data_IF_889259511656
#
_entry.id   IF_889259511656
#
_cell.length_a   1.000
_cell.length_b   1.000
_cell.length_c   1.000
_cell.angle_alpha   90.00
_cell.angle_beta   90.00
_cell.angle_gamma   90.00
#
_symmetry.space_group_name_H-M   'P 1'
#
loop_
_entity.id
_entity.type
_entity.pdbx_description
1 polymer ?
#
# COMPACT_ATOMS: atom_id res chain seq x y z
N UNK A 1 10.99 30.91 46.22
CA UNK A 1 10.74 29.76 45.45
C UNK A 1 11.83 29.16 45.94
N UNK A 2 11.58 27.79 46.39
CA UNK A 2 13.42 27.31 46.23
C UNK A 2 13.18 26.17 44.93
N UNK A 3 14.18 26.91 44.36
CA UNK A 3 14.38 25.08 43.25
C UNK A 3 14.99 23.89 43.94
N UNK A 4 13.94 22.84 43.95
CA UNK A 4 14.59 21.78 44.69
C UNK A 4 15.88 21.54 43.28
N UNK A 5 17.13 21.68 43.83
CA UNK A 5 17.87 20.61 43.07
C UNK A 5 17.76 19.44 43.32
N UNK A 6 17.32 18.88 42.08
CA UNK A 6 16.95 17.51 41.53
C UNK A 6 18.47 16.64 41.57
N UNK A 7 18.87 16.00 42.23
CA UNK A 7 20.52 15.45 42.53
C UNK A 7 20.30 14.69 40.85
N UNK A 8 21.65 14.58 40.36
CA UNK A 8 22.15 14.12 39.14
C UNK A 8 21.81 12.58 39.30
N UNK A 9 21.42 12.20 38.27
CA UNK A 9 21.33 10.38 38.82
C UNK A 9 22.80 10.40 38.12
N UNK A 10 23.50 10.06 39.27
CA UNK A 10 24.92 9.43 38.78
C UNK A 10 25.50 8.62 37.58
N UNK A 11 24.89 7.61 37.22
CA UNK A 11 24.56 6.64 36.29
C UNK A 11 24.52 7.37 35.15
N UNK A 12 23.83 8.46 35.09
CA UNK A 12 23.52 8.69 33.69
C UNK A 12 24.41 10.13 33.43
N UNK A 13 25.35 10.81 34.69
CA UNK A 13 26.49 11.89 33.83
C UNK A 13 27.27 10.86 33.94
N UNK A 14 27.65 10.17 34.22
CA UNK A 14 28.91 9.08 33.63
C UNK A 14 28.55 8.45 32.12
N UNK A 15 27.25 8.14 32.21
CA UNK A 15 27.26 7.74 30.15
C UNK A 15 27.38 8.57 29.58
N UNK A 16 26.67 9.84 29.84
CA UNK A 16 27.02 11.43 29.13
C UNK A 16 28.71 11.46 28.77
N UNK A 17 29.41 11.09 30.12
CA UNK A 17 30.66 11.58 29.39
C UNK A 17 31.77 10.56 28.57
N UNK A 18 31.05 9.38 28.84
CA UNK A 18 31.70 7.84 28.01
C UNK A 18 30.96 7.74 26.37
N UNK A 19 29.74 8.51 26.45
CA UNK A 19 29.07 7.94 25.21
C UNK A 19 29.21 9.33 23.96
N UNK A 20 29.20 10.51 24.66
CA UNK A 20 29.18 11.71 23.85
C UNK A 20 27.28 11.99 24.12
N UNK A 21 26.65 11.77 24.19
CA UNK A 21 25.13 11.70 24.27
C UNK A 21 24.93 12.53 25.31
N UNK A 22 23.85 13.59 24.97
CA UNK A 22 23.08 14.78 25.58
C UNK A 22 22.42 14.02 27.09
N UNK A 23 22.94 14.94 28.08
CA UNK A 23 22.09 14.16 29.33
C UNK A 23 20.84 13.98 29.49
N UNK A 24 20.16 14.93 28.37
CA UNK A 24 18.51 14.97 28.09
C UNK A 24 18.17 13.67 27.37
N UNK A 25 18.83 13.16 26.24
CA UNK A 25 18.77 12.49 25.28
C UNK A 25 18.86 10.87 26.36
N UNK A 26 19.94 11.01 26.94
CA UNK A 26 19.82 9.90 28.42
C UNK A 26 18.98 9.36 29.20
N UNK A 27 18.52 10.36 29.34
CA UNK A 27 17.29 10.32 30.38
C UNK A 27 16.08 9.86 29.48
N UNK A 28 15.49 10.32 28.30
CA UNK A 28 14.71 9.54 27.55
C UNK A 28 14.23 8.41 26.85
N UNK A 29 15.85 8.04 26.44
CA UNK A 29 16.21 6.61 26.18
C UNK A 29 16.02 5.73 27.54
N UNK A 30 16.15 6.40 28.95
CA UNK A 30 15.91 5.32 30.04
C UNK A 30 14.47 5.58 30.32
N UNK A 31 13.67 7.00 30.49
CA UNK A 31 12.29 6.50 30.57
C UNK A 31 11.53 5.98 29.21
N UNK A 32 11.85 6.05 27.93
CA UNK A 32 11.66 4.91 27.20
C UNK A 32 11.51 3.67 27.29
N UNK A 33 12.79 3.21 27.84
CA UNK A 33 13.26 1.45 28.08
C UNK A 33 12.23 0.98 29.19
N UNK A 34 12.51 2.14 30.08
CA UNK A 34 10.75 2.02 31.42
C UNK A 34 9.81 1.59 30.74
N UNK A 35 9.10 2.02 30.36
CA UNK A 35 7.97 2.23 29.51
C UNK A 35 7.17 0.89 28.45
N UNK A 36 9.06 0.59 27.94
CA UNK A 36 8.72 -0.99 27.54
C UNK A 36 9.47 -2.11 28.31
N UNK A 37 9.35 -1.81 29.13
CA UNK A 37 9.56 -3.44 30.43
C UNK A 37 11.30 -3.93 30.19
N UNK A 38 12.19 -2.34 30.48
CA UNK A 38 13.67 -2.24 31.00
C UNK A 38 13.94 -2.61 29.20
N UNK A 39 13.56 -2.84 28.35
CA UNK A 39 14.23 -2.94 27.06
C UNK A 39 14.19 -1.86 25.52
N UNK A 40 15.45 -1.00 25.29
CA UNK A 40 15.77 0.39 24.70
C UNK A 40 15.11 -0.13 22.92
N UNK A 41 14.06 -0.07 23.00
CA UNK A 41 13.10 0.09 21.72
C UNK A 41 14.38 1.11 20.22
N UNK A 42 14.32 0.09 19.80
CA UNK A 42 15.59 0.56 18.49
C UNK A 42 13.92 1.12 17.44
N UNK A 43 14.11 2.61 16.90
CA UNK A 43 13.35 2.68 15.77
C UNK A 43 12.99 1.26 14.71
N UNK A 44 12.17 1.27 14.53
CA UNK A 44 12.00 0.35 13.37
C UNK A 44 12.09 0.62 12.23
N UNK A 45 12.89 -0.02 11.62
CA UNK A 45 13.31 0.02 10.35
C UNK A 45 12.24 0.31 8.84
N UNK A 46 10.85 0.14 8.86
CA UNK A 46 9.81 0.31 9.00
C UNK A 46 9.86 1.88 8.21
N UNK A 47 9.58 1.67 6.89
CA UNK A 47 9.68 2.98 6.12
C UNK A 47 7.60 3.23 6.93
N UNK A 48 7.70 4.76 6.97
CA UNK A 48 6.31 5.21 7.55
C UNK A 48 5.22 4.58 6.26
N UNK A 49 4.33 3.82 6.78
CA UNK A 49 3.24 3.06 5.31
C UNK A 49 2.60 4.23 5.57
N UNK A 50 2.77 4.47 3.77
CA UNK A 50 2.21 5.13 3.03
C UNK A 50 0.86 4.57 3.30
N UNK A 51 -0.47 4.83 4.13
CA UNK A 51 -1.57 4.30 3.85
C UNK A 51 -2.41 4.86 2.51
N UNK A 52 -1.57 6.27 1.67
CA UNK A 52 -2.19 6.00 0.56
C UNK A 52 -0.65 6.01 -0.65
N UNK A 53 -0.62 4.38 -0.37
CA UNK A 53 0.34 3.46 -1.21
C UNK A 53 -0.04 3.53 -3.04
N UNK A 54 0.17 4.86 -3.43
CA UNK A 54 -0.48 4.94 -5.11
C UNK A 54 -0.84 4.33 -5.38
N UNK A 55 -2.40 4.18 -4.93
CA UNK A 55 -3.17 2.81 -5.33
C UNK A 55 -3.41 3.71 -7.09
N UNK A 56 -3.27 2.36 -8.82
CA UNK A 56 -3.52 2.65 -9.41
C UNK A 56 -4.67 3.37 -9.97
N UNK A 57 -5.78 2.89 -9.08
CA UNK A 57 -6.97 3.38 -8.87
C UNK A 57 -7.45 4.86 -9.15
N UNK A 58 -5.70 5.62 -8.28
CA UNK A 58 -6.00 7.06 -7.98
C UNK A 58 -5.45 7.86 -9.23
N UNK A 59 -4.31 6.70 -9.76
CA UNK A 59 -3.51 7.49 -10.91
C UNK A 59 -4.45 7.23 -11.94
N UNK A 60 -5.59 6.85 -12.83
CA UNK A 60 -6.21 6.22 -13.49
C UNK A 60 -7.63 7.21 -13.42
N UNK A 61 -8.42 8.08 -14.48
CA UNK A 61 -9.64 8.35 -14.21
C UNK A 61 -10.99 7.58 -14.12
N UNK A 62 -11.64 8.06 -12.87
CA UNK A 62 -12.95 7.29 -12.91
C UNK A 62 -13.69 6.79 -14.88
N UNK A 63 -13.46 7.37 -15.81
CA UNK A 63 -14.05 7.42 -17.13
C UNK A 63 -13.18 6.09 -17.10
N UNK A 64 -12.01 6.23 -17.05
CA UNK A 64 -10.73 4.93 -18.02
C UNK A 64 -11.74 3.13 -17.18
N UNK A 65 -11.70 3.51 -16.10
CA UNK A 65 -11.90 2.41 -14.99
C UNK A 65 -13.38 1.62 -15.33
N UNK A 66 -15.00 3.10 -15.70
CA UNK A 66 -15.56 2.49 -16.26
C UNK A 66 -15.72 2.31 -17.89
N UNK A 67 -15.08 2.66 -18.24
CA UNK A 67 -14.89 1.83 -19.74
C UNK A 67 -14.14 0.51 -20.04
N UNK A 68 -13.24 0.22 -19.30
CA UNK A 68 -12.54 -1.29 -18.35
C UNK A 68 -14.02 -1.91 -18.31
N UNK A 69 -14.45 -1.71 -17.24
CA UNK A 69 -15.52 -2.34 -16.75
C UNK A 69 -16.64 -3.03 -17.55
N UNK A 70 -17.27 -1.76 -18.42
CA UNK A 70 -17.96 -2.13 -19.52
C UNK A 70 -17.67 -2.95 -20.65
N UNK A 71 -16.10 -2.96 -21.23
CA UNK A 71 -15.37 -3.84 -21.77
C UNK A 71 -15.70 -5.32 -21.72
N UNK A 72 -15.10 -5.56 -20.19
CA UNK A 72 -15.39 -6.78 -19.46
C UNK A 72 -16.91 -7.54 -19.60
N UNK A 73 -18.00 -6.50 -19.14
CA UNK A 73 -19.49 -6.62 -19.27
C UNK A 73 -20.16 -7.38 -20.88
N UNK A 74 -19.60 -6.87 -21.74
CA UNK A 74 -19.75 -6.61 -22.80
C UNK A 74 -18.98 -8.08 -23.36
N UNK A 75 -18.13 -8.13 -22.67
CA UNK A 75 -17.64 -9.65 -23.24
C UNK A 75 -18.45 -10.66 -22.77
N UNK A 76 -18.54 -10.75 -21.18
CA UNK A 76 -19.54 -11.47 -20.89
C UNK A 76 -20.88 -11.83 -21.37
N UNK A 77 -21.58 -10.74 -21.88
CA UNK A 77 -22.69 -10.60 -22.46
C UNK A 77 -23.26 -11.22 -24.05
N UNK A 78 -21.35 -11.29 -24.57
CA UNK A 78 -21.42 -12.17 -25.66
C UNK A 78 -21.39 -13.50 -25.45
N UNK A 79 -20.72 -13.73 -24.20
CA UNK A 79 -20.37 -15.15 -23.98
C UNK A 79 -19.21 -15.39 -24.80
N UNK A 80 -18.48 -14.21 -25.16
CA UNK A 80 -17.01 -14.33 -25.14
C UNK A 80 -16.15 -14.59 -23.85
N UNK A 81 -15.12 -15.83 -24.09
CA UNK A 81 -13.84 -15.79 -23.28
C UNK A 81 -13.54 -14.11 -22.62
N UNK A 82 -13.69 -13.47 -21.22
CA UNK A 82 -13.10 -12.24 -21.08
C UNK A 82 -11.73 -12.74 -20.24
N UNK A 83 -11.26 -12.92 -21.45
CA UNK A 83 -9.68 -12.38 -21.06
C UNK A 83 -8.78 -11.54 -20.81
N UNK A 84 -7.93 -11.26 -20.13
CA UNK A 84 -7.13 -9.93 -19.88
C UNK A 84 -6.53 -9.63 -21.73
N UNK A 85 -6.23 -10.26 -22.13
CA UNK A 85 -5.48 -10.03 -23.44
C UNK A 85 -6.46 -9.66 -24.82
N UNK A 86 -7.86 -10.05 -24.44
CA UNK A 86 -8.99 -9.92 -25.28
C UNK A 86 -9.47 -8.47 -24.90
N UNK A 87 -9.55 -8.23 -23.70
CA UNK A 87 -9.91 -7.02 -22.94
C UNK A 87 -8.89 -5.60 -23.17
N UNK A 88 -7.73 -5.66 -23.36
CA UNK A 88 -6.79 -4.83 -23.91
C UNK A 88 -6.77 -4.80 -25.39
N UNK A 89 -6.76 -5.44 -26.44
CA UNK A 89 -7.28 -5.70 -27.80
C UNK A 89 -8.52 -4.49 -28.04
N UNK A 90 -9.63 -4.89 -27.46
CA UNK A 90 -10.92 -3.73 -27.45
C UNK A 90 -10.80 -2.74 -26.65
N UNK A 91 -9.68 -2.32 -25.87
CA UNK A 91 -9.69 -0.98 -25.01
C UNK A 91 -8.65 -0.46 -25.71
N UNK A 92 -7.42 -0.88 -26.89
CA UNK A 92 -7.03 -0.41 -27.57
C UNK A 92 -7.86 0.26 -28.97
N UNK A 93 -8.87 -0.63 -29.24
CA UNK A 93 -9.54 -0.14 -30.13
C UNK A 93 -10.32 0.94 -29.78
N UNK A 94 -10.76 1.79 -29.12
CA UNK A 94 -11.06 2.76 -28.47
C UNK A 94 -10.27 4.40 -28.87
N UNK A 95 -10.41 5.21 -29.34
CA UNK A 95 -9.68 5.87 -29.93
C UNK A 95 -9.12 7.24 -28.82
N UNK A 96 -10.34 7.20 -27.68
CA UNK A 96 -10.45 7.52 -26.53
C UNK A 96 -9.44 7.67 -25.42
N UNK A 97 -8.87 6.03 -25.23
CA UNK A 97 -8.08 5.48 -24.26
C UNK A 97 -7.09 6.02 -23.99
N UNK A 98 -6.24 5.84 -22.93
CA UNK A 98 -5.05 5.93 -22.82
C UNK A 98 -4.29 4.53 -23.41
N UNK A 99 -3.24 4.48 -23.86
CA UNK A 99 -2.47 3.27 -24.05
C UNK A 99 -1.97 2.50 -22.86
N UNK A 100 -2.64 1.91 -22.29
CA UNK A 100 -2.41 0.88 -21.52
C UNK A 100 -1.86 -0.88 -21.69
N UNK A 101 -0.81 -0.94 -20.96
CA UNK A 101 0.35 -2.50 -21.12
C UNK A 101 -1.34 -3.37 -20.62
N UNK A 102 -1.36 -4.86 -21.15
CA UNK A 102 -2.40 -5.54 -20.84
C UNK A 102 -1.76 -6.15 -19.31
N UNK A 103 -0.46 -6.09 -18.81
CA UNK A 103 -0.30 -6.17 -17.38
C UNK A 103 -1.34 -5.15 -16.39
N UNK A 104 -1.07 -4.06 -16.80
CA UNK A 104 -1.72 -2.74 -16.08
C UNK A 104 -2.90 -2.96 -16.06
N UNK A 105 -3.86 -3.37 -17.52
CA UNK A 105 -4.98 -3.66 -17.60
C UNK A 105 -5.51 -5.02 -16.79
N UNK A 106 -4.88 -5.51 -16.34
CA UNK A 106 -4.82 -7.26 -15.77
C UNK A 106 -4.80 -6.65 -13.86
N UNK A 107 -4.03 -5.67 -13.73
CA UNK A 107 -3.99 -5.26 -12.34
C UNK A 107 -5.07 -3.81 -12.18
N UNK A 108 -5.70 -3.31 -13.07
CA UNK A 108 -6.43 -2.84 -12.62
C UNK A 108 -8.45 -3.26 -12.02
N UNK A 109 -8.52 -4.79 -13.54
CA UNK A 109 -8.95 -5.01 -13.40
C UNK A 109 -9.32 -6.07 -12.05
N UNK A 110 -8.22 -6.40 -11.73
CA UNK A 110 -8.13 -6.87 -10.15
C UNK A 110 -8.56 -5.84 -9.42
N UNK A 111 -7.86 -4.53 -9.16
CA UNK A 111 -8.26 -3.48 -8.35
C UNK A 111 -9.72 -3.01 -8.64
N UNK A 112 -10.67 -3.20 -9.45
CA UNK A 112 -11.88 -2.80 -9.59
C UNK A 112 -12.55 -4.27 -9.11
N UNK A 113 -11.87 -5.37 -8.62
CA UNK A 113 -12.64 -6.82 -8.33
C UNK A 113 -12.91 -7.36 -8.85
N UNK A 114 -12.32 -7.82 -10.59
CA UNK A 114 -12.30 -8.73 -11.02
C UNK A 114 -11.32 -9.51 -10.43
N UNK A 115 -11.08 -10.89 -10.55
CA UNK A 115 -10.13 -12.41 -10.31
C UNK A 115 -9.94 -12.98 -11.73
N UNK A 116 -8.95 -13.01 -11.80
CA UNK A 116 -8.46 -14.21 -12.81
C UNK A 116 -7.95 -15.21 -12.27
N UNK A 117 -8.77 -16.57 -12.76
CA UNK A 117 -8.76 -17.88 -12.52
C UNK A 117 -7.97 -18.56 -13.59
N UNK A 118 -6.78 -19.27 -14.10
CA UNK A 118 -6.39 -19.81 -14.88
C UNK A 118 -7.22 -21.29 -15.54
N UNK A 119 -7.66 -20.72 -16.30
CA UNK A 119 -7.65 -21.88 -17.15
C UNK A 119 -7.46 -23.17 -17.76
N UNK A 120 -7.75 -24.41 -17.80
CA UNK A 120 -7.15 -25.55 -18.42
C UNK A 120 -6.15 -25.02 -20.14
N UNK A 121 -6.51 -24.34 -20.82
CA UNK A 121 -5.52 -24.31 -21.81
C UNK A 121 -4.75 -22.62 -21.78
N UNK A 122 -4.55 -22.58 -20.28
CA UNK A 122 -2.97 -21.30 -19.98
C UNK A 122 -3.84 -19.97 -19.91
N UNK A 123 -5.29 -19.88 -20.82
CA UNK A 123 -5.88 -18.41 -20.55
C UNK A 123 -6.28 -17.96 -19.03
N UNK A 124 -5.90 -16.69 -18.55
CA UNK A 124 -6.75 -15.70 -17.35
C UNK A 124 -8.17 -15.95 -17.59
N UNK A 125 -9.23 -16.23 -17.47
CA UNK A 125 -10.13 -16.09 -17.58
C UNK A 125 -11.10 -15.26 -16.43
N UNK A 126 -11.29 -14.55 -16.67
CA UNK A 126 -12.44 -13.90 -15.63
C UNK A 126 -13.82 -14.41 -14.90
N UNK A 127 -13.39 -14.60 -13.64
CA UNK A 127 -14.72 -15.47 -12.75
C UNK A 127 -15.16 -14.42 -11.75
N UNK A 128 -16.48 -14.48 -11.91
CA UNK A 128 -17.63 -13.41 -11.82
C UNK A 128 -17.26 -12.75 -10.19
N UNK A 129 -17.71 -11.31 -10.03
CA UNK A 129 -18.05 -10.77 -8.92
C UNK A 129 -18.88 -10.97 -7.22
N UNK A 130 -18.46 -9.93 -6.69
CA UNK A 130 -19.26 -9.54 -5.65
C UNK A 130 -18.45 -8.17 -4.91
N UNK A 131 -18.88 -6.60 -4.93
CA UNK A 131 -19.60 -6.46 -4.38
C UNK A 131 -20.12 -5.08 -5.07
N UNK A 132 -21.72 -4.93 -4.49
CA UNK A 132 -22.32 -3.41 -4.68
C UNK A 132 -21.56 -2.12 -4.44
N UNK A 133 -20.88 -1.68 -5.04
CA UNK A 133 -20.51 -0.03 -4.84
C UNK A 133 -21.36 1.00 -5.95
N UNK A 134 -22.29 1.41 -5.65
CA UNK A 134 -22.80 2.52 -6.08
C UNK A 134 -21.85 3.84 -6.61
#
# INVERSE_FOLDING_TARGET
MKLRKVRPHVGATETCHTTGVSFREILEIKSKAKATGGKPTTPSRKRPGSDNRRHRTAEYDGFTLCALRNIVHDLFRCNDPATAQRTAEEFWRSEHLPSLRTRTIRRLLSDIGFAFEKSERNLMMMVRWSVRTC
#
